data_IF_314147176838
#
_entry.id   IF_314147176838
#
_cell.length_a   1.000
_cell.length_b   1.000
_cell.length_c   1.000
_cell.angle_alpha   90.00
_cell.angle_beta   90.00
_cell.angle_gamma   90.00
#
_symmetry.space_group_name_H-M   'P 1'
#
loop_
_entity.id
_entity.type
_entity.pdbx_description
1 polymer ?
#
# COMPACT_ATOMS: atom_id res chain seq x y z
N UNK A 1 -14.34 -6.29 9.00
CA UNK A 1 -13.07 -7.65 9.23
C UNK A 1 -13.44 -8.24 7.99
N UNK A 2 -11.82 -8.56 7.17
CA UNK A 2 -11.85 -9.60 6.64
C UNK A 2 -11.85 -10.70 6.88
N UNK A 3 -12.59 -11.55 6.28
CA UNK A 3 -11.91 -12.93 6.36
C UNK A 3 -11.71 -13.65 5.13
N UNK A 4 -12.41 -12.79 4.10
CA UNK A 4 -12.05 -13.62 2.20
C UNK A 4 -11.58 -13.27 1.98
N UNK A 5 -10.43 -14.39 1.69
CA UNK A 5 -8.77 -14.27 0.57
C UNK A 5 -9.37 -12.75 -0.31
N UNK A 6 -10.40 -13.05 -1.21
CA UNK A 6 -10.33 -12.22 -1.87
C UNK A 6 -10.40 -10.72 -1.84
N UNK A 7 -10.57 -10.73 -0.53
CA UNK A 7 -10.87 -8.68 -0.47
C UNK A 7 -9.70 -8.87 0.43
N UNK A 8 -8.85 -9.73 0.71
CA UNK A 8 -7.68 -9.28 1.39
C UNK A 8 -6.30 -9.03 0.16
N UNK A 9 -6.51 -10.08 -1.02
CA UNK A 9 -5.70 -10.00 -1.91
C UNK A 9 -5.80 -8.57 -2.72
N UNK A 10 -7.45 -8.08 -2.83
CA UNK A 10 -7.89 -6.78 -3.41
C UNK A 10 -6.96 -5.44 -3.01
N UNK A 11 -7.04 -5.38 -1.33
CA UNK A 11 -6.52 -4.81 -0.38
C UNK A 11 -4.92 -3.96 -0.55
N UNK A 12 -4.60 -5.52 -0.33
CA UNK A 12 -2.99 -5.94 -0.63
C UNK A 12 -2.35 -5.15 -1.89
N UNK A 13 -3.58 -5.74 -2.97
CA UNK A 13 -2.78 -5.35 -3.77
C UNK A 13 -2.88 -3.06 -4.49
N UNK A 14 -4.36 -3.10 -3.76
CA UNK A 14 -4.38 -1.39 -3.79
C UNK A 14 -3.46 -0.63 -2.90
N UNK A 15 -2.68 -1.37 -1.82
CA UNK A 15 -1.30 -0.75 -1.21
C UNK A 15 -0.10 -0.61 -2.00
N UNK A 16 0.07 -2.00 -2.26
CA UNK A 16 0.95 -2.00 -3.18
C UNK A 16 0.97 -1.21 -4.38
N UNK A 17 0.12 -0.66 -5.02
CA UNK A 17 -0.05 0.47 -5.86
C UNK A 17 0.46 1.86 -5.48
N UNK A 18 -0.33 2.20 -4.26
CA UNK A 18 0.00 3.22 -3.65
C UNK A 18 1.19 3.65 -3.10
N UNK A 19 2.14 2.19 -2.36
CA UNK A 19 3.29 2.14 -2.75
C UNK A 19 4.24 1.98 -3.64
N UNK A 20 4.30 1.55 -4.89
CA UNK A 20 4.47 1.45 -6.05
C UNK A 20 4.58 2.94 -6.38
N UNK A 21 3.71 3.65 -6.75
CA UNK A 21 3.83 4.72 -7.17
C UNK A 21 4.34 5.82 -6.41
N UNK A 22 4.09 6.06 -5.20
CA UNK A 22 5.16 7.04 -3.48
C UNK A 22 6.73 6.43 -4.24
N UNK A 23 7.21 5.45 -4.45
CA UNK A 23 8.43 4.95 -5.03
C UNK A 23 8.65 6.11 -6.34
N UNK A 24 8.03 5.28 -7.13
CA UNK A 24 8.31 6.36 -8.39
C UNK A 24 8.10 7.80 -8.44
N UNK A 25 7.41 8.63 -7.70
CA UNK A 25 7.81 9.77 -7.73
C UNK A 25 8.73 10.41 -7.27
N UNK A 26 9.15 9.46 -6.01
CA UNK A 26 10.27 9.83 -5.37
C UNK A 26 11.76 9.41 -6.13
N UNK A 27 11.18 9.30 -7.05
CA UNK A 27 12.64 8.42 -7.88
C UNK A 27 13.38 7.46 -7.16
N UNK A 28 12.74 6.70 -6.44
CA UNK A 28 13.03 5.44 -5.38
C UNK A 28 13.22 4.20 -6.01
N UNK A 29 13.82 3.03 -5.45
CA UNK A 29 13.39 0.98 -5.69
C UNK A 29 13.66 0.51 -4.34
N UNK A 30 12.76 -0.21 -4.23
CA UNK A 30 13.12 -0.94 -3.18
C UNK A 30 13.88 -2.69 -3.34
N UNK A 31 14.07 -2.95 -2.33
CA UNK A 31 15.16 -4.88 -2.26
C UNK A 31 14.21 -5.46 -1.62
N UNK A 32 13.34 -5.13 -0.95
CA UNK A 32 12.49 -5.93 -0.21
C UNK A 32 11.22 -5.55 -0.12
N UNK A 33 10.30 -6.42 0.44
CA UNK A 33 8.72 -5.93 0.79
C UNK A 33 8.61 -6.77 1.98
N UNK A 34 7.75 -6.44 2.77
CA UNK A 34 7.31 -6.94 3.82
C UNK A 34 5.63 -6.44 3.63
N UNK A 35 4.96 -8.23 4.15
CA UNK A 35 3.31 -8.35 4.01
C UNK A 35 2.81 -8.82 5.20
N UNK A 36 2.41 -7.71 5.90
CA UNK A 36 1.62 -8.02 7.57
C UNK A 36 -0.06 -8.47 7.32
N UNK A 37 -0.45 -8.94 8.50
CA UNK A 37 -2.16 -9.61 8.20
C UNK A 37 -1.95 -9.67 10.05
N UNK A 38 -3.00 -9.14 10.35
CA UNK A 38 -3.12 -8.63 12.27
C UNK A 38 -5.17 -8.99 12.24
N UNK A 39 -4.88 -9.80 12.98
CA UNK A 39 -6.53 -9.96 13.83
C UNK A 39 -6.38 -9.03 15.03
N UNK A 40 -7.73 -8.81 15.28
CA UNK A 40 -8.06 -7.61 16.14
C UNK A 40 -7.91 -7.66 17.59
N UNK A 41 -6.86 -7.55 18.38
CA UNK A 41 -6.10 -7.60 19.52
C UNK A 41 -6.95 -7.63 20.45
N UNK A 42 -7.97 -6.52 20.47
CA UNK A 42 -8.96 -6.23 21.57
C UNK A 42 -10.37 -7.05 21.78
N UNK A 43 -10.60 -7.75 21.04
CA UNK A 43 -11.48 -8.94 21.01
C UNK A 43 -11.23 -10.31 21.74
N UNK A 44 -11.70 -10.06 22.94
CA UNK A 44 -11.14 -11.69 23.80
C UNK A 44 -12.53 -12.40 22.80
N UNK A 45 -11.88 -14.03 23.13
CA UNK A 45 -12.69 -15.11 22.33
C UNK A 45 -12.64 -15.07 21.07
N UNK A 46 -12.02 -14.85 20.08
CA UNK A 46 -11.53 -14.93 18.71
C UNK A 46 -10.02 -15.51 18.49
N UNK A 47 -9.33 -16.22 17.85
CA UNK A 47 -8.25 -16.67 17.38
C UNK A 47 -6.93 -15.07 17.43
N UNK A 48 -6.51 -15.29 17.76
CA UNK A 48 -5.35 -14.30 17.62
C UNK A 48 -4.34 -14.56 17.38
N UNK A 49 -4.10 -13.56 16.32
CA UNK A 49 -2.93 -14.00 14.84
C UNK A 49 -2.25 -12.56 14.13
N UNK A 50 -1.00 -12.36 14.05
CA UNK A 50 -0.78 -11.91 13.77
C UNK A 50 1.12 -12.21 13.17
N UNK A 51 0.79 -12.09 12.09
CA UNK A 51 2.43 -12.29 10.96
C UNK A 51 2.88 -11.61 9.75
N UNK A 52 3.91 -11.72 9.78
CA UNK A 52 4.37 -10.38 9.21
C UNK A 52 5.46 -11.74 8.26
N UNK A 53 5.46 -11.24 7.02
CA UNK A 53 6.95 -11.71 6.28
C UNK A 53 7.52 -11.17 5.37
N UNK A 54 9.16 -11.14 4.67
CA UNK A 54 9.69 -10.27 4.39
C UNK A 54 10.02 -11.47 2.77
N UNK A 55 10.26 -10.46 1.39
CA UNK A 55 10.12 -11.13 0.54
C UNK A 55 11.26 -10.01 0.00
N UNK A 56 12.30 -10.45 0.09
CA UNK A 56 13.26 -9.59 -1.13
C UNK A 56 13.30 -9.64 -2.40
N UNK A 57 13.28 -8.69 -2.95
CA UNK A 57 12.78 -8.39 -4.76
C UNK A 57 14.35 -9.02 -5.42
N UNK A 58 14.34 -9.69 -6.27
CA UNK A 58 15.47 -10.17 -7.65
C UNK A 58 16.19 -9.04 -7.64
N UNK A 59 15.53 -7.72 -8.04
CA UNK A 59 16.01 -6.68 -8.41
C UNK A 59 15.86 -5.33 -8.05
N UNK A 60 16.58 -4.23 -7.50
CA UNK A 60 16.26 -3.11 -7.30
C UNK A 60 14.60 -2.31 -8.21
N UNK A 61 13.13 -2.49 -7.81
CA UNK A 61 12.35 -1.99 -8.45
C UNK A 61 11.59 -1.19 -7.91
N UNK A 62 10.72 -0.06 -8.93
CA UNK A 62 9.16 0.59 -8.40
C UNK A 62 8.10 -0.03 -9.07
N UNK A 63 8.12 -0.86 -9.58
CA UNK A 63 7.20 -1.46 -11.02
C UNK A 63 6.01 -1.95 -9.66
N UNK A 64 4.60 -1.27 -10.02
CA UNK A 64 3.64 -2.00 -9.36
C UNK A 64 3.28 -3.23 -9.99
N UNK A 65 4.05 -3.80 -10.61
CA UNK A 65 3.08 -5.28 -11.13
C UNK A 65 4.64 -6.32 -10.40
N UNK A 66 5.78 -6.15 -10.27
CA UNK A 66 6.45 -6.99 -10.03
C UNK A 66 6.58 -6.74 -7.77
N UNK A 67 5.96 -5.51 -7.74
CA UNK A 67 5.49 -5.22 -6.11
C UNK A 67 3.86 -5.91 -5.76
N UNK A 68 3.52 -6.05 -6.52
CA UNK A 68 1.95 -6.44 -6.38
C UNK A 68 2.55 -8.12 -6.33
N UNK A 69 2.67 -8.78 -7.81
CA UNK A 69 3.30 -9.84 -7.61
C UNK A 69 3.58 -10.66 -6.61
N UNK A 70 4.97 -10.05 -5.77
CA UNK A 70 5.72 -10.15 -4.86
C UNK A 70 4.92 -10.08 -2.95
N UNK A 71 3.78 -8.75 -2.87
CA UNK A 71 3.35 -8.64 -2.31
C UNK A 71 2.03 -9.70 -2.26
N UNK A 72 1.24 -10.47 -3.82
CA UNK A 72 0.26 -11.87 -3.12
C UNK A 72 0.80 -12.66 -2.41
N UNK A 73 2.09 -13.02 -2.92
CA UNK A 73 2.79 -14.41 -2.65
C UNK A 73 2.74 -14.34 -1.56
N UNK A 74 3.45 -13.13 -0.88
CA UNK A 74 3.30 -13.05 0.23
C UNK A 74 2.13 -13.52 1.73
N UNK A 75 1.04 -13.01 0.72
CA UNK A 75 0.01 -12.44 1.50
C UNK A 75 -0.79 -14.58 1.53
N UNK A 76 -0.15 -14.56 0.43
CA UNK A 76 -0.52 -15.88 0.52
C UNK A 76 -0.11 -17.04 1.27
N UNK A 77 1.13 -17.11 1.50
CA UNK A 77 2.24 -17.44 2.57
C UNK A 77 1.51 -17.32 4.24
N UNK A 78 0.89 -16.21 4.20
CA UNK A 78 0.94 -16.00 6.09
C UNK A 78 -0.73 -15.69 6.01
N UNK A 79 -1.43 -16.23 5.10
CA UNK A 79 -2.72 -16.20 5.30
C UNK A 79 -3.37 -17.21 5.67
N UNK A 80 -4.19 -17.60 7.18
CA UNK A 80 -5.17 -18.73 7.57
C UNK A 80 -6.44 -18.22 7.30
N UNK A 81 -7.25 -19.44 7.05
CA UNK A 81 -8.48 -19.46 7.24
C UNK A 81 -9.32 -19.16 8.57
N UNK A 82 -10.28 -19.00 8.48
CA UNK A 82 -11.18 -18.73 9.64
C UNK A 82 -10.79 -17.45 10.52
N UNK A 83 -9.49 -16.88 10.32
CA UNK A 83 -9.27 -15.27 11.04
C UNK A 83 -9.91 -14.38 10.24
N UNK A 84 -10.57 -13.33 11.56
CA UNK A 84 -10.83 -12.46 11.17
C UNK A 84 -9.91 -11.26 10.93
N UNK A 85 -9.11 -10.86 9.93
CA UNK A 85 -8.18 -9.74 10.25
C UNK A 85 -8.93 -8.39 10.00
N UNK A 86 -8.28 -7.42 11.05
CA UNK A 86 -8.50 -6.19 10.91
C UNK A 86 -7.54 -5.37 10.41
N UNK A 87 -6.42 -5.36 10.26
CA UNK A 87 -5.12 -4.97 9.56
C UNK A 87 -4.65 -5.47 8.78
N UNK A 88 -4.17 -5.02 7.15
CA UNK A 88 -3.03 -5.61 6.52
C UNK A 88 -2.43 -4.43 5.83
N UNK A 89 -1.22 -4.84 5.34
CA UNK A 89 -0.30 -3.88 4.67
C UNK A 89 0.95 -4.73 4.27
N UNK A 90 1.31 -3.47 2.95
CA UNK A 90 2.65 -3.56 2.63
C UNK A 90 3.50 -2.72 3.12
N UNK A 91 4.75 -2.75 3.22
CA UNK A 91 5.59 -2.31 3.99
C UNK A 91 7.03 -2.28 2.51
N UNK A 92 7.27 -1.56 2.52
CA UNK A 92 8.90 -1.16 1.35
C UNK A 92 10.38 -1.20 2.76
N UNK A 93 11.35 -1.98 2.30
CA UNK A 93 12.50 -1.94 3.12
C UNK A 93 13.70 -1.82 1.96
N UNK A 94 14.77 -1.38 2.49
CA UNK A 94 16.05 -1.60 1.22
C UNK A 94 16.05 -0.28 0.77
N UNK A 95 15.37 0.68 0.61
CA UNK A 95 14.69 1.99 -0.20
C UNK A 95 16.35 2.60 -0.78
N UNK A 96 16.75 2.25 -2.18
CA UNK A 96 18.00 2.98 -3.02
C UNK A 96 17.07 3.84 -3.89
N UNK A 97 18.26 4.74 -4.38
CA UNK A 97 18.00 5.80 -5.45
C UNK A 97 17.78 4.89 -7.03
N UNK A 98 16.74 5.45 -7.94
CA UNK A 98 16.38 5.15 -8.80
C UNK A 98 17.50 4.88 -10.07
N UNK A 99 18.51 5.76 -9.48
CA UNK A 99 19.81 6.38 -10.71
C UNK A 99 20.75 5.34 -9.76
N UNK A 100 21.02 4.79 -9.28
CA UNK A 100 22.36 4.38 -8.33
C UNK A 100 22.04 2.65 -8.75
N UNK A 101 21.70 2.16 -9.21
CA UNK A 101 21.44 0.48 -9.08
C UNK A 101 22.23 -0.14 -10.45
N UNK A 102 23.05 -1.07 -9.93
CA UNK A 102 23.53 -1.93 -11.27
C UNK A 102 22.55 -2.55 -11.98
N UNK A 103 23.25 -2.96 -13.52
CA UNK A 103 22.44 -3.92 -14.46
C UNK A 103 22.73 -5.26 -13.90
N UNK A 104 21.74 -6.13 -13.56
CA UNK A 104 22.27 -7.65 -13.87
C UNK A 104 22.34 -7.75 -15.04
N UNK A 105 23.77 -8.75 -15.35
CA UNK A 105 23.62 -9.05 -16.55
C UNK A 105 22.50 -10.87 -17.51
N UNK A 106 22.33 -10.64 -16.18
CA UNK A 106 20.97 -12.18 -15.80
C UNK A 106 20.09 -11.97 -15.54
N UNK A 107 18.96 -11.50 -15.90
CA UNK A 107 17.52 -11.34 -15.09
C UNK A 107 17.45 -9.72 -14.57
N UNK A 108 16.43 -9.15 -15.47
CA UNK A 108 16.40 -7.89 -15.22
C UNK A 108 14.58 -7.03 -14.76
N UNK A 109 13.95 -6.17 -14.96
CA UNK A 109 13.06 -6.29 -14.96
C UNK A 109 12.42 -5.54 -16.59
N UNK A 110 11.16 -6.01 -16.92
CA UNK A 110 11.13 -6.22 -18.37
C UNK A 110 11.11 -4.32 -18.42
N UNK A 111 11.77 -3.50 -19.34
CA UNK A 111 12.07 -2.25 -19.77
C UNK A 111 10.71 -1.73 -20.14
N UNK A 112 9.66 -2.30 -20.63
CA UNK A 112 8.45 -1.70 -21.31
C UNK A 112 7.65 -1.98 -20.06
N UNK A 113 7.89 -2.05 -18.79
CA UNK A 113 7.41 -1.80 -17.51
C UNK A 113 7.52 -0.11 -17.10
N UNK A 114 8.60 0.18 -17.51
CA UNK A 114 8.84 1.25 -16.89
C UNK A 114 8.20 2.41 -17.97
N UNK A 115 8.07 2.32 -18.88
CA UNK A 115 7.25 3.27 -19.82
C UNK A 115 5.56 2.76 -19.84
N UNK A 116 5.31 2.25 -19.26
CA UNK A 116 3.76 2.09 -19.46
C UNK A 116 3.30 3.08 -18.18
N UNK A 117 4.19 2.42 -16.88
CA UNK A 117 3.75 2.91 -15.28
C UNK A 117 3.89 4.22 -15.51
N UNK A 118 5.14 5.38 -16.31
CA UNK A 118 5.37 6.67 -16.61
C UNK A 118 4.27 6.98 -17.35
N UNK A 119 3.29 6.55 -18.26
CA UNK A 119 2.22 7.03 -19.02
C UNK A 119 0.69 6.77 -17.69
N UNK A 120 0.48 5.83 -17.15
CA UNK A 120 -0.24 5.49 -16.53
C UNK A 120 -0.36 6.40 -15.01
N UNK A 121 1.00 6.77 -15.08
CA UNK A 121 0.92 7.75 -13.75
C UNK A 121 0.57 9.05 -13.83
N UNK A 122 1.12 9.54 -15.23
CA UNK A 122 1.09 10.74 -15.97
C UNK A 122 -0.54 10.99 -16.12
N UNK A 123 -1.41 9.69 -16.82
CA UNK A 123 -2.59 10.20 -16.69
C UNK A 123 -3.80 10.07 -15.58
N UNK A 124 -2.91 9.17 -14.73
CA UNK A 124 -3.68 9.45 -13.14
C UNK A 124 -3.57 10.75 -12.44
N UNK A 125 -2.47 11.92 -13.06
CA UNK A 125 -2.18 12.99 -12.17
C UNK A 125 -3.16 14.30 -13.30
N UNK A 126 -3.09 13.16 -14.06
CA UNK A 126 -4.44 14.99 -15.01
C UNK A 126 -5.81 14.26 -15.02
N UNK A 127 -6.27 13.15 -14.85
CA UNK A 127 -7.79 12.74 -14.94
C UNK A 127 -8.38 12.58 -13.59
N UNK A 128 -7.41 12.58 -12.68
CA UNK A 128 -7.68 12.48 -11.10
C UNK A 128 -7.18 11.29 -9.95
N UNK A 129 -6.83 11.30 -8.79
CA UNK A 129 -5.97 10.35 -8.48
C UNK A 129 -7.10 8.71 -8.36
N UNK A 130 -6.12 7.59 -9.30
CA UNK A 130 -7.13 6.49 -8.90
C UNK A 130 -7.68 6.01 -10.32
N UNK A 131 -7.85 6.55 -11.10
CA UNK A 131 -8.61 6.40 -12.18
C UNK A 131 -8.31 5.24 -13.43
N UNK A 132 -7.00 5.24 -13.53
CA UNK A 132 -6.28 3.64 -14.40
C UNK A 132 -5.83 2.99 -12.98
N UNK A 133 -5.88 2.08 -12.88
CA UNK A 133 -5.92 0.77 -11.82
C UNK A 133 -5.68 -0.67 -12.38
N UNK A 134 -4.56 -1.20 -11.44
CA UNK A 134 -4.47 -2.70 -11.96
C UNK A 134 -5.86 -3.15 -11.57
N UNK A 135 -5.64 -4.76 -12.34
CA UNK A 135 -7.23 -5.15 -12.71
C UNK A 135 -7.49 -5.74 -11.50
N UNK A 136 -6.40 -6.42 -10.31
CA UNK A 136 -6.57 -6.74 -9.08
C UNK A 136 -6.87 -5.96 -8.05
N UNK A 137 -7.10 -4.42 -8.45
CA UNK A 137 -7.74 -3.94 -7.58
C UNK A 137 -8.76 -3.18 -8.01
N UNK A 138 -10.40 -2.55 -6.64
CA UNK A 138 -11.08 -2.81 -6.98
C UNK A 138 -11.09 -1.65 -7.83
N UNK A 139 -12.68 -1.76 -9.31
CA UNK A 139 -13.37 -0.11 -9.15
C UNK A 139 -14.48 0.17 -8.72
N UNK A 140 -14.91 -0.31 -7.73
CA UNK A 140 -16.28 0.26 -7.47
C UNK A 140 -15.94 0.68 -6.02
N UNK A 141 -15.02 0.20 -5.14
CA UNK A 141 -15.07 0.16 -3.93
C UNK A 141 -13.76 1.35 -3.50
N UNK A 142 -14.52 2.64 -3.15
CA UNK A 142 -13.33 3.39 -2.68
C UNK A 142 -13.18 3.32 -1.33
N UNK A 143 -12.32 2.36 -0.70
CA UNK A 143 -11.90 2.18 0.74
C UNK A 143 -11.21 3.59 1.30
N UNK A 144 -12.22 4.19 1.82
CA UNK A 144 -11.60 5.24 2.73
C UNK A 144 -10.79 4.67 3.85
N UNK A 145 -9.44 5.20 4.16
CA UNK A 145 -9.02 4.95 5.54
C UNK A 145 -9.71 5.64 6.71
N UNK A 146 -10.36 4.41 7.56
CA UNK A 146 -11.02 4.82 8.67
C UNK A 146 -10.12 5.68 9.48
N UNK A 147 -10.70 6.88 9.41
CA UNK A 147 -10.38 8.42 10.16
C UNK A 147 -11.23 9.03 11.18
N UNK A 148 -12.44 8.40 11.61
CA UNK A 148 -13.03 8.63 12.36
C UNK A 148 -12.09 9.43 13.83
N UNK A 149 -11.52 9.26 13.96
CA UNK A 149 -11.10 9.63 15.07
C UNK A 149 -9.26 10.02 14.63
N UNK A 150 -9.22 11.15 14.09
CA UNK A 150 -8.52 11.86 13.80
C UNK A 150 -8.24 13.44 14.35
N UNK A 151 -7.03 13.39 15.48
CA UNK A 151 -7.33 14.30 16.16
C UNK A 151 -7.41 15.90 15.03
N UNK A 152 -8.29 17.28 15.39
CA UNK A 152 -8.21 18.05 14.47
C UNK A 152 -7.15 18.47 14.54
N UNK A 153 -7.04 19.03 12.34
CA UNK A 153 -5.48 19.58 12.34
C UNK A 153 -5.38 20.49 12.17
N UNK A 154 -5.07 21.34 13.69
CA UNK A 154 -5.03 23.11 14.31
C UNK A 154 -4.23 23.89 13.40
N UNK A 155 -3.30 23.25 12.72
CA UNK A 155 -1.73 23.95 12.26
C UNK A 155 -2.64 24.08 10.38
N UNK A 156 -3.09 23.23 10.15
CA UNK A 156 -3.45 23.15 8.91
C UNK A 156 -4.46 23.03 8.14
N UNK A 157 -5.61 23.21 9.03
CA UNK A 157 -7.19 23.22 8.19
C UNK A 157 -7.62 24.23 9.45
N UNK A 158 -8.02 25.67 8.72
CA UNK A 158 -8.58 26.82 9.47
C UNK A 158 -10.13 26.13 10.09
N UNK A 159 -10.75 25.04 9.57
CA UNK A 159 -12.06 24.92 10.02
C UNK A 159 -11.73 24.06 11.54
N UNK A 160 -10.75 23.29 11.40
CA UNK A 160 -10.23 22.73 12.84
C UNK A 160 -9.44 23.40 14.11
N UNK A 161 -9.35 24.63 13.79
CA UNK A 161 -9.58 25.86 14.72
C UNK A 161 -9.67 25.72 16.07
N UNK A 162 -9.30 26.00 17.34
CA UNK A 162 -10.32 26.03 18.50
C UNK A 162 -11.16 27.72 18.45
N UNK A 163 -12.01 27.46 18.23
CA UNK A 163 -13.23 28.91 18.38
C UNK A 163 -13.45 28.89 20.60
N UNK A 164 -12.89 29.95 20.65
CA UNK A 164 -12.77 30.22 21.90
C UNK A 164 -14.32 31.31 22.01
N UNK A 165 -15.19 30.42 22.52
CA UNK A 165 -16.38 31.99 22.95
C UNK A 165 -16.20 32.42 24.17
N UNK A 166 -15.79 33.62 24.05
CA UNK A 166 -15.94 34.16 25.28
C UNK A 166 -17.38 34.78 25.71
N UNK A 167 -17.70 33.94 26.55
CA UNK A 167 -19.75 34.18 27.37
C UNK A 167 -18.79 35.58 28.67
N UNK A 168 -19.42 36.98 28.51
CA UNK A 168 -19.31 37.54 28.88
C UNK A 168 -17.77 38.72 28.51
N UNK A 169 -18.26 39.51 27.42
CA UNK A 169 -17.60 40.70 27.49
C UNK A 169 -19.39 41.85 27.14
#
# INVERSE_FOLDING_TARGET
>A
MLTEKANLKERISTFSGTVAKKLRNDKLHTNAIDVFLMSNPFRRGLEQYVKTVRIRTDFPTNSTFEINRLAIIAMEMIYKPGISYKKAGVIVHSITPADSFQMKIFGGENPNHQHILKVVDRLNRKIGDTKIRLGSQSLKRKWKMRRERLSPSYTSRWSDLITVNCENC
#
